data_IF_134201819572
#
_entry.id   IF_134201819572
#
_cell.length_a   1.000
_cell.length_b   1.000
_cell.length_c   1.000
_cell.angle_alpha   90.00
_cell.angle_beta   90.00
_cell.angle_gamma   90.00
#
_symmetry.space_group_name_H-M   'P 1'
#
loop_
_entity.id
_entity.type
_entity.pdbx_description
1 polymer ?
#
# COMPACT_ATOMS: atom_id res chain seq x y z
N UNK A 1 19.44 -50.25 -29.44
CA UNK A 1 19.20 -50.69 -28.31
C UNK A 1 17.92 -50.09 -27.75
N UNK A 2 16.65 -50.71 -27.36
CA UNK A 2 15.40 -50.27 -27.51
C UNK A 2 15.76 -49.31 -25.67
N UNK A 3 15.01 -48.35 -25.53
CA UNK A 3 14.73 -47.62 -24.69
C UNK A 3 14.46 -48.26 -23.31
N UNK A 4 15.10 -48.32 -22.30
CA UNK A 4 14.74 -48.92 -21.22
C UNK A 4 13.38 -48.01 -20.66
N UNK A 5 12.41 -49.04 -20.67
CA UNK A 5 11.29 -47.89 -19.91
C UNK A 5 11.06 -47.95 -18.39
N UNK A 6 11.57 -46.83 -18.29
CA UNK A 6 11.57 -46.24 -16.57
C UNK A 6 10.28 -46.68 -15.69
N UNK A 7 11.09 -47.37 -15.04
CA UNK A 7 10.10 -47.89 -13.70
C UNK A 7 9.19 -46.77 -13.12
N UNK A 8 7.88 -46.56 -12.68
CA UNK A 8 6.95 -46.06 -12.53
C UNK A 8 7.66 -45.02 -11.26
N UNK A 9 8.44 -46.19 -10.45
CA UNK A 9 8.95 -45.26 -9.17
C UNK A 9 10.04 -44.52 -9.29
N UNK A 10 11.28 -44.91 -10.41
CA UNK A 10 11.77 -43.90 -11.17
C UNK A 10 11.67 -42.72 -11.56
N UNK A 11 10.41 -43.05 -12.51
CA UNK A 11 10.15 -41.40 -12.61
C UNK A 11 8.67 -40.75 -12.02
N UNK A 12 8.45 -41.25 -10.66
CA UNK A 12 8.32 -40.16 -9.57
C UNK A 12 9.65 -39.90 -8.88
N UNK A 13 10.63 -40.77 -8.67
CA UNK A 13 11.61 -40.14 -7.98
C UNK A 13 12.65 -38.91 -8.84
N UNK A 14 12.42 -39.04 -9.89
CA UNK A 14 13.09 -38.01 -11.16
C UNK A 14 12.16 -36.44 -10.96
N UNK A 15 10.87 -36.51 -10.72
CA UNK A 15 9.80 -35.35 -10.47
C UNK A 15 10.15 -35.01 -9.03
N UNK A 16 10.66 -35.96 -8.02
CA UNK A 16 10.98 -35.48 -6.61
C UNK A 16 12.20 -34.56 -7.14
N UNK A 17 13.51 -35.13 -7.84
CA UNK A 17 14.70 -34.32 -7.74
C UNK A 17 14.72 -33.18 -8.67
N UNK A 18 13.76 -33.39 -9.29
CA UNK A 18 13.35 -31.66 -10.83
C UNK A 18 12.87 -31.05 -9.90
N UNK A 19 11.43 -30.90 -9.04
CA UNK A 19 10.07 -30.46 -8.02
C UNK A 19 10.83 -29.79 -7.12
N UNK A 20 11.40 -30.56 -5.99
CA UNK A 20 11.86 -30.75 -4.69
C UNK A 20 11.39 -31.94 -4.00
N UNK A 21 11.67 -32.01 -2.62
CA UNK A 21 10.92 -33.05 -1.78
C UNK A 21 10.10 -32.54 -0.64
N UNK A 22 10.53 -30.84 -0.85
CA UNK A 22 9.74 -30.23 -0.26
C UNK A 22 7.49 -29.97 -0.90
N UNK A 23 8.19 -30.42 -2.01
CA UNK A 23 6.80 -30.29 -3.02
C UNK A 23 6.12 -31.66 -3.39
N UNK A 24 6.87 -32.21 -3.23
CA UNK A 24 6.56 -34.08 -3.44
C UNK A 24 7.22 -34.83 -2.77
N UNK A 25 6.52 -35.64 -2.60
CA UNK A 25 6.41 -37.12 -1.97
C UNK A 25 5.98 -38.33 -2.19
N UNK A 26 6.33 -39.34 -2.36
CA UNK A 26 6.21 -40.79 -2.97
C UNK A 26 6.78 -42.20 -1.91
N UNK A 27 5.11 -43.18 -2.80
CA UNK A 27 5.78 -44.51 -1.34
C UNK A 27 6.05 -45.41 -2.75
N UNK A 28 6.53 -44.65 -3.77
CA UNK A 28 7.34 -45.40 -4.78
C UNK A 28 5.87 -45.87 -6.30
N UNK A 29 4.82 -45.87 -5.60
CA UNK A 29 3.90 -46.37 -7.07
C UNK A 29 3.27 -45.05 -7.17
N UNK A 30 2.89 -44.12 -6.35
CA UNK A 30 1.55 -42.40 -6.51
C UNK A 30 2.90 -41.51 -6.32
N UNK A 31 2.90 -40.55 -6.90
CA UNK A 31 3.32 -39.10 -6.50
C UNK A 31 2.50 -38.14 -5.54
N UNK A 32 2.21 -37.69 -4.83
CA UNK A 32 1.65 -37.01 -3.67
C UNK A 32 1.86 -35.66 -3.76
N UNK A 33 1.64 -34.85 -3.87
CA UNK A 33 1.51 -33.08 -3.54
C UNK A 33 1.94 -32.98 -2.08
N UNK A 34 2.23 -32.68 -1.46
CA UNK A 34 2.76 -32.39 -0.05
C UNK A 34 1.63 -31.02 0.25
N UNK A 35 1.66 -29.77 -0.23
CA UNK A 35 0.91 -29.00 -0.21
C UNK A 35 -0.52 -29.55 -0.65
N UNK A 36 -1.17 -30.30 -1.51
CA UNK A 36 -2.74 -30.39 -1.36
C UNK A 36 -3.16 -31.53 -1.06
N UNK A 37 -2.22 -32.10 -0.33
CA UNK A 37 -2.24 -33.94 0.12
C UNK A 37 -3.05 -34.48 -1.01
N UNK A 38 -2.64 -34.80 -2.32
CA UNK A 38 -3.55 -35.28 -3.72
C UNK A 38 -2.65 -35.70 -4.21
N UNK A 39 -2.84 -37.21 -4.96
CA UNK A 39 -2.09 -37.61 -5.67
C UNK A 39 -1.93 -36.92 -7.23
N UNK A 40 -0.94 -37.04 -7.80
CA UNK A 40 -0.83 -36.18 -8.72
C UNK A 40 -0.27 -37.34 -10.00
N UNK A 41 -1.16 -36.91 -11.21
CA UNK A 41 -0.51 -38.08 -12.31
C UNK A 41 0.88 -37.20 -12.74
N UNK A 42 1.48 -38.53 -13.37
CA UNK A 42 3.06 -38.62 -13.91
C UNK A 42 3.16 -39.26 -15.34
N UNK A 43 2.09 -39.96 -15.97
CA UNK A 43 2.51 -40.07 -16.99
C UNK A 43 2.88 -39.06 -18.25
N UNK A 44 2.67 -37.72 -18.42
CA UNK A 44 3.78 -36.87 -18.62
C UNK A 44 4.10 -35.41 -17.80
N UNK A 45 5.17 -35.36 -18.35
CA UNK A 45 5.45 -33.54 -17.18
C UNK A 45 5.21 -32.78 -17.08
N UNK A 46 4.37 -32.57 -18.30
CA UNK A 46 3.13 -31.26 -18.19
C UNK A 46 1.81 -31.22 -16.86
N UNK A 47 1.48 -32.39 -16.82
CA UNK A 47 0.37 -32.59 -15.96
C UNK A 47 1.17 -32.39 -14.67
N UNK A 48 2.14 -32.67 -14.23
CA UNK A 48 2.57 -32.05 -13.39
C UNK A 48 3.45 -30.68 -12.67
N UNK A 49 3.57 -30.21 -14.02
CA UNK A 49 3.76 -28.60 -14.23
C UNK A 49 2.23 -28.29 -14.20
N UNK A 50 1.56 -28.74 -14.66
CA UNK A 50 -0.06 -27.95 -14.80
C UNK A 50 -0.17 -27.81 -13.12
N UNK A 51 -0.34 -28.94 -12.77
CA UNK A 51 -0.85 -29.56 -11.14
C UNK A 51 -0.09 -28.01 -10.59
N UNK A 52 1.48 -28.07 -10.44
CA UNK A 52 1.87 -26.64 -9.73
C UNK A 52 1.28 -25.31 -10.21
N UNK A 53 1.13 -25.07 -11.01
CA UNK A 53 0.12 -24.05 -11.88
C UNK A 53 -1.41 -23.83 -11.10
N UNK A 54 -1.85 -24.77 -10.90
CA UNK A 54 -3.49 -24.74 -10.11
C UNK A 54 -3.62 -23.50 -9.15
N UNK A 55 -4.98 -22.98 -9.12
CA UNK A 55 -5.09 -22.03 -8.20
C UNK A 55 -5.17 -22.38 -6.95
N UNK A 56 -5.24 -24.24 -6.57
CA UNK A 56 -5.53 -24.74 -5.60
C UNK A 56 -4.24 -24.62 -4.81
N UNK A 57 -3.52 -25.35 -5.62
CA UNK A 57 -1.65 -25.52 -5.06
C UNK A 57 -1.22 -24.09 -4.73
N UNK A 58 -1.27 -22.91 -5.75
CA UNK A 58 -0.89 -21.95 -4.81
C UNK A 58 -1.55 -21.33 -3.84
N UNK A 59 -2.97 -21.22 -3.60
CA UNK A 59 -3.24 -21.06 -2.49
C UNK A 59 -3.04 -22.18 -1.05
N UNK A 60 -2.61 -23.04 -1.32
CA UNK A 60 -2.25 -24.33 -0.55
C UNK A 60 -0.72 -24.00 0.02
N UNK A 61 -0.09 -23.39 -0.62
CA UNK A 61 1.27 -23.03 -0.67
C UNK A 61 1.15 -21.91 0.32
N UNK A 62 0.43 -20.55 0.25
CA UNK A 62 0.34 -19.76 0.63
C UNK A 62 -0.30 -20.21 2.21
N UNK A 63 -1.12 -20.96 2.10
CA UNK A 63 -1.77 -21.32 3.54
C UNK A 63 -0.36 -22.24 4.49
N UNK A 64 -0.16 -23.13 3.45
CA UNK A 64 1.31 -23.81 4.51
C UNK A 64 2.24 -22.49 4.88
N UNK A 65 2.82 -22.08 4.30
CA UNK A 65 3.95 -20.47 4.46
C UNK A 65 3.29 -20.13 5.85
N UNK A 66 1.76 -19.22 5.40
CA UNK A 66 1.27 -18.92 6.81
C UNK A 66 1.19 -19.59 7.92
N UNK A 67 0.77 -21.17 7.93
CA UNK A 67 0.62 -21.99 9.03
C UNK A 67 2.47 -22.14 9.68
N UNK A 68 3.46 -22.41 8.77
CA UNK A 68 4.70 -22.61 9.49
C UNK A 68 5.20 -20.84 10.16
N UNK A 69 4.59 -19.99 9.35
CA UNK A 69 5.29 -18.93 10.29
C UNK A 69 4.32 -18.41 11.51
N UNK A 70 3.36 -19.06 11.55
CA UNK A 70 2.27 -19.08 13.12
C UNK A 70 3.26 -20.16 13.65
N UNK A 71 3.94 -21.46 13.63
CA UNK A 71 4.08 -22.37 14.01
C UNK A 71 5.74 -22.30 14.72
N UNK A 72 6.16 -21.03 14.38
CA UNK A 72 7.75 -20.21 14.16
C UNK A 72 7.12 -19.29 15.25
N UNK A 73 5.92 -18.21 15.20
CA UNK A 73 5.62 -17.56 15.97
C UNK A 73 5.55 -18.10 17.62
N UNK A 74 4.08 -18.99 17.57
CA UNK A 74 3.97 -19.83 18.35
C UNK A 74 4.98 -20.35 19.24
N UNK A 75 6.38 -21.23 18.54
CA UNK A 75 7.56 -21.80 19.81
C UNK A 75 8.17 -20.89 20.26
N UNK A 76 8.32 -19.50 19.71
CA UNK A 76 8.80 -18.93 20.77
C UNK A 76 8.55 -17.86 21.52
N UNK A 77 7.09 -18.15 21.34
CA UNK A 77 6.48 -17.75 22.65
C UNK A 77 5.71 -18.29 23.78
N UNK A 78 5.75 -19.58 23.98
CA UNK A 78 5.89 -21.08 24.92
C UNK A 78 7.17 -20.41 25.90
N UNK A 79 8.29 -20.15 25.85
CA UNK A 79 9.37 -19.82 26.49
C UNK A 79 9.08 -18.86 27.44
N UNK A 80 8.44 -17.51 27.35
CA UNK A 80 8.84 -16.19 28.09
C UNK A 80 7.92 -16.30 29.05
N UNK A 81 6.83 -17.01 29.54
CA UNK A 81 5.97 -17.18 30.86
C UNK A 81 4.69 -15.68 31.15
N UNK A 82 4.45 -14.80 30.62
CA UNK A 82 3.83 -13.74 30.89
C UNK A 82 2.50 -13.42 29.75
N UNK A 83 2.37 -14.21 29.00
CA UNK A 83 0.67 -14.60 28.58
C UNK A 83 0.46 -15.64 28.29
N UNK A 84 -0.68 -15.94 28.57
CA UNK A 84 -1.27 -17.56 27.82
C UNK A 84 -1.47 -17.86 26.50
N UNK A 85 -0.99 -18.75 25.80
CA UNK A 85 -1.05 -19.15 24.56
C UNK A 85 -2.63 -18.81 23.73
N UNK A 86 -3.44 -19.11 24.85
CA UNK A 86 -4.87 -18.68 23.92
C UNK A 86 -4.86 -17.16 24.27
N UNK A 87 -3.79 -16.51 24.66
CA UNK A 87 -4.16 -15.10 24.65
C UNK A 87 -3.60 -14.27 23.58
N UNK A 88 -2.40 -14.88 22.94
CA UNK A 88 -1.76 -14.67 22.15
C UNK A 88 -2.38 -15.31 20.78
N UNK A 89 -3.31 -16.24 20.44
CA UNK A 89 -4.26 -17.04 20.04
C UNK A 89 -5.18 -15.80 19.40
N UNK A 90 -5.66 -15.04 20.36
CA UNK A 90 -7.27 -14.13 20.48
C UNK A 90 -6.09 -12.86 19.84
N UNK A 91 -5.06 -12.32 20.71
CA UNK A 91 -4.52 -10.85 19.66
C UNK A 91 -4.31 -11.34 18.10
N UNK A 92 -4.04 -12.42 18.10
CA UNK A 92 -3.62 -12.64 16.47
C UNK A 92 -4.83 -12.52 15.58
N UNK A 93 -6.35 -13.39 16.46
CA UNK A 93 -7.30 -13.68 15.42
C UNK A 93 -7.86 -12.22 15.52
N UNK A 94 -7.62 -10.85 16.32
CA UNK A 94 -8.03 -9.87 16.57
C UNK A 94 -7.54 -8.87 15.39
N UNK A 95 -5.85 -9.02 15.37
CA UNK A 95 -5.05 -8.48 14.46
C UNK A 95 -5.51 -8.39 12.98
N UNK A 96 -5.21 -10.28 12.79
CA UNK A 96 -5.87 -10.53 11.31
C UNK A 96 -7.50 -10.13 10.99
N UNK A 97 -7.88 -9.88 11.40
CA UNK A 97 -9.45 -9.65 11.49
C UNK A 97 -9.70 -7.96 11.93
N UNK A 98 -8.70 -7.38 11.80
CA UNK A 98 -8.58 -5.84 11.96
C UNK A 98 -9.33 -5.03 12.94
N UNK A 99 -9.36 -5.76 14.03
CA UNK A 99 -10.05 -5.39 15.69
C UNK A 99 -9.27 -4.80 16.21
N UNK A 100 -9.26 -3.93 16.81
CA UNK A 100 -8.44 -2.94 17.54
C UNK A 100 -8.68 -4.06 18.93
N UNK A 101 -7.66 -4.05 19.64
CA UNK A 101 -7.30 -4.93 20.82
C UNK A 101 -7.91 -3.71 22.15
N UNK A 102 -8.20 -2.53 21.70
CA UNK A 102 -9.04 -1.23 22.48
C UNK A 102 -11.23 -1.49 22.87
N UNK A 103 -11.05 -2.29 21.67
CA UNK A 103 -12.51 -3.15 21.71
C UNK A 103 -12.33 -4.01 23.28
N UNK A 104 -11.32 -4.71 23.55
CA UNK A 104 -11.21 -5.65 24.24
C UNK A 104 -11.53 -4.84 26.04
N UNK A 105 -11.45 -3.14 25.94
CA UNK A 105 -12.00 -2.06 26.95
C UNK A 105 -13.28 -1.89 27.22
N UNK A 106 -14.15 -2.35 26.40
CA UNK A 106 -15.87 -2.34 26.39
C UNK A 106 -16.22 -3.42 27.52
N UNK A 107 -16.79 -3.49 28.61
CA UNK A 107 -17.40 -4.16 29.49
C UNK A 107 -17.78 -5.33 29.39
N UNK A 108 -18.99 -4.87 28.18
CA UNK A 108 -19.96 -6.08 27.79
C UNK A 108 -19.04 -7.08 26.63
N UNK A 109 -18.58 -6.78 25.61
CA UNK A 109 -17.92 -7.31 24.85
C UNK A 109 -17.16 -8.15 25.62
N UNK A 110 -16.05 -7.71 26.82
CA UNK A 110 -15.16 -8.07 27.55
C UNK A 110 -15.83 -9.44 28.01
N UNK A 111 -16.70 -9.05 29.10
CA UNK A 111 -17.48 -9.85 29.54
C UNK A 111 -18.30 -11.42 28.80
N UNK A 112 -18.77 -10.86 27.93
CA UNK A 112 -19.05 -12.31 26.66
C UNK A 112 -17.73 -12.65 25.99
N UNK A 113 -17.10 -12.29 25.82
CA UNK A 113 -15.67 -13.06 25.45
C UNK A 113 -15.33 -13.77 26.24
N UNK A 114 -15.00 -13.67 27.92
CA UNK A 114 -14.46 -13.95 28.82
C UNK A 114 -15.18 -15.56 29.29
N UNK A 115 -16.63 -15.39 28.83
CA UNK A 115 -17.94 -16.21 28.98
C UNK A 115 -17.67 -17.22 28.11
N UNK A 116 -17.41 -17.01 26.62
CA UNK A 116 -17.72 -17.56 25.48
C UNK A 116 -16.56 -18.51 25.38
N UNK A 117 -14.93 -18.03 25.81
CA UNK A 117 -13.85 -18.50 25.84
C UNK A 117 -13.19 -19.34 26.90
N UNK A 118 -13.36 -18.93 28.16
CA UNK A 118 -13.18 -18.96 29.58
C UNK A 118 -11.83 -18.69 29.58
N UNK A 119 -11.65 -17.53 28.84
CA UNK A 119 -9.87 -17.03 29.02
C UNK A 119 -10.47 -15.75 30.24
N UNK A 120 -9.35 -15.26 31.22
CA UNK A 120 -9.29 -14.22 31.70
C UNK A 120 -8.44 -13.41 31.42
N UNK A 121 -8.96 -12.37 30.65
CA UNK A 121 -8.33 -11.59 29.76
C UNK A 121 -7.33 -10.63 30.14
N UNK A 122 -6.20 -10.68 30.22
CA UNK A 122 -5.43 -9.25 30.43
C UNK A 122 -5.80 -8.07 30.27
N UNK A 123 -5.82 -7.08 30.88
CA UNK A 123 -5.94 -5.35 30.41
C UNK A 123 -5.66 -4.87 28.80
N UNK A 124 -6.00 -4.72 27.91
CA UNK A 124 -6.01 -3.98 26.44
C UNK A 124 -4.30 -3.61 26.87
N UNK A 125 -4.09 -2.97 27.97
CA UNK A 125 -2.40 -2.52 27.35
C UNK A 125 -1.56 -3.10 28.11
N UNK A 126 -1.97 -4.42 28.36
CA UNK A 126 -0.60 -5.62 28.94
C UNK A 126 -0.81 -6.17 27.56
N UNK A 127 -2.12 -6.80 26.76
CA UNK A 127 -1.73 -7.77 25.65
C UNK A 127 -1.07 -6.36 24.60
N UNK A 128 -1.36 -5.41 24.17
CA UNK A 128 -0.82 -4.49 23.64
C UNK A 128 0.82 -4.16 23.85
N UNK A 129 1.25 -4.34 24.60
CA UNK A 129 2.77 -4.03 24.96
C UNK A 129 3.31 -5.45 24.81
N UNK A 130 2.49 -6.60 25.78
CA UNK A 130 3.37 -7.55 25.57
C UNK A 130 3.17 -8.65 24.07
N UNK A 131 2.14 -8.77 23.41
CA UNK A 131 2.24 -9.01 21.93
C UNK A 131 2.83 -8.28 21.25
N UNK A 132 3.01 -7.04 20.91
CA UNK A 132 4.25 -6.82 19.96
C UNK A 132 5.17 -5.92 20.23
N UNK A 133 5.80 -6.56 21.79
CA UNK A 133 7.25 -6.69 22.33
C UNK A 133 7.67 -7.73 21.66
N UNK A 134 6.83 -9.07 22.06
CA UNK A 134 7.34 -10.13 21.20
C UNK A 134 7.51 -10.38 20.28
N UNK A 135 6.72 -9.39 18.95
CA UNK A 135 6.47 -9.93 17.93
C UNK A 135 7.78 -8.85 17.18
N UNK A 136 8.10 -7.93 17.45
CA UNK A 136 9.59 -6.42 17.14
C UNK A 136 11.15 -7.51 17.64
N UNK A 137 10.84 -8.29 18.90
CA UNK A 137 11.87 -8.91 19.59
C UNK A 137 13.14 -9.19 18.74
N UNK A 138 14.48 -8.69 18.85
CA UNK A 138 15.50 -9.05 17.88
C UNK A 138 15.44 -9.05 16.76
N UNK A 139 14.09 -7.74 16.39
CA UNK A 139 14.38 -8.27 14.31
C UNK A 139 14.12 -6.61 13.99
N UNK A 140 14.88 -6.46 13.26
CA UNK A 140 14.97 -5.27 11.83
C UNK A 140 13.50 -4.60 11.83
N UNK A 141 13.27 -3.53 12.40
CA UNK A 141 11.89 -3.26 12.54
C UNK A 141 11.87 -1.93 11.60
N UNK A 142 10.48 -1.16 11.04
CA UNK A 142 10.51 0.01 10.15
C UNK A 142 9.11 0.91 10.77
N UNK A 143 9.30 2.04 11.19
CA UNK A 143 8.17 2.85 11.85
C UNK A 143 7.84 3.88 10.87
N UNK A 144 6.07 3.80 10.81
CA UNK A 144 5.59 5.25 9.85
C UNK A 144 4.88 5.62 10.76
N UNK A 145 4.73 7.08 10.81
CA UNK A 145 3.80 7.77 11.58
C UNK A 145 2.97 9.09 10.09
N UNK A 146 1.49 9.01 10.40
CA UNK A 146 0.84 9.64 9.63
C UNK A 146 -0.05 10.62 10.12
N UNK A 147 -0.19 11.39 10.07
CA UNK A 147 -0.93 12.41 10.70
C UNK A 147 -2.78 12.51 9.77
N UNK A 148 -3.92 12.29 10.57
CA UNK A 148 -4.90 12.73 10.13
C UNK A 148 -5.69 13.91 10.97
N UNK A 149 -6.66 14.37 10.31
CA UNK A 149 -7.74 14.96 11.57
C UNK A 149 -8.97 14.00 11.47
N UNK A 150 -9.24 14.38 12.62
CA UNK A 150 -10.44 13.08 12.80
C UNK A 150 -12.16 13.85 12.41
N UNK A 151 -13.27 13.39 12.82
CA UNK A 151 -14.24 14.01 12.38
C UNK A 151 -14.79 15.33 13.11
N UNK A 152 -14.47 15.23 14.25
CA UNK A 152 -14.29 17.03 15.00
C UNK A 152 -13.23 17.35 15.15
N UNK A 153 -11.71 17.67 14.45
CA UNK A 153 -10.97 18.73 14.30
C UNK A 153 -9.58 17.97 14.85
N UNK A 154 -10.04 16.86 15.87
CA UNK A 154 -8.89 16.84 16.32
C UNK A 154 -7.45 16.07 15.82
N UNK A 155 -6.35 16.79 15.82
CA UNK A 155 -5.54 16.06 15.16
C UNK A 155 -4.72 14.79 15.66
N UNK A 156 -4.30 13.74 14.87
CA UNK A 156 -4.48 12.30 15.11
C UNK A 156 -3.24 12.17 14.66
N UNK A 157 -2.09 11.34 15.16
CA UNK A 157 -0.86 10.68 14.94
C UNK A 157 -1.29 9.55 15.14
N UNK A 158 -1.44 8.72 13.82
CA UNK A 158 -1.24 6.82 13.66
C UNK A 158 0.50 6.59 13.70
N UNK A 159 0.52 5.75 14.54
CA UNK A 159 1.73 5.08 14.46
C UNK A 159 2.04 3.56 13.68
N UNK A 160 2.30 3.00 12.83
CA UNK A 160 2.70 1.77 12.44
C UNK A 160 3.44 1.47 12.75
N UNK A 161 3.62 0.06 13.12
CA UNK A 161 5.50 -0.57 13.53
C UNK A 161 5.44 -1.78 12.22
N UNK A 162 6.46 -2.32 11.73
CA UNK A 162 6.52 -3.36 10.79
C UNK A 162 7.93 -3.57 11.11
N UNK A 163 7.78 -5.25 10.42
CA UNK A 163 8.80 -6.15 10.76
C UNK A 163 9.91 -6.71 9.53
N UNK A 164 11.14 -6.02 9.17
CA UNK A 164 11.47 -5.97 8.26
C UNK A 164 12.41 -7.83 8.00
N UNK A 165 12.04 -7.83 7.16
CA UNK A 165 12.41 -10.01 6.44
C UNK A 165 13.16 -9.84 5.49
N UNK A 166 13.99 -10.73 5.31
CA UNK A 166 15.36 -10.43 3.86
C UNK A 166 14.43 -11.10 2.40
N UNK A 167 13.67 -11.87 3.12
CA UNK A 167 13.09 -12.64 1.83
C UNK A 167 11.59 -12.28 0.99
N UNK A 168 10.58 -11.70 2.22
CA UNK A 168 9.25 -11.17 1.82
C UNK A 168 8.92 -9.90 2.83
N UNK A 169 7.45 -9.38 2.82
CA UNK A 169 7.32 -8.62 3.17
C UNK A 169 6.97 -8.78 4.74
N UNK A 170 7.62 -7.83 5.87
CA UNK A 170 7.11 -8.46 7.14
C UNK A 170 5.60 -8.10 7.52
N UNK A 171 5.30 -8.52 8.65
CA UNK A 171 4.10 -7.78 9.06
C UNK A 171 4.74 -6.77 9.77
N UNK A 172 3.14 -6.06 10.02
CA UNK A 172 2.56 -4.35 10.18
C UNK A 172 1.79 -4.69 11.17
N UNK A 173 1.05 -3.24 11.77
CA UNK A 173 0.38 -3.00 12.86
C UNK A 173 0.08 -1.95 13.29
N UNK A 174 -0.85 -1.58 13.40
CA UNK A 174 -1.13 -0.40 14.19
C UNK A 174 -0.76 -0.17 15.81
N UNK A 175 0.55 0.49 16.02
CA UNK A 175 0.93 0.25 17.02
C UNK A 175 -0.20 0.98 18.32
N UNK A 176 0.09 2.63 18.18
CA UNK A 176 -0.92 3.43 18.79
C UNK A 176 -1.79 4.25 17.88
N UNK A 177 -2.46 5.22 18.10
CA UNK A 177 -2.97 6.68 17.94
C UNK A 177 -2.94 7.50 18.69
N UNK A 178 -2.82 8.59 18.62
CA UNK A 178 -2.85 9.59 19.60
C UNK A 178 -2.98 10.81 19.16
N UNK A 179 -3.77 11.27 20.35
CA UNK A 179 -4.05 13.13 20.02
C UNK A 179 -2.68 13.91 19.96
N UNK A 180 -2.78 15.01 18.99
CA UNK A 180 -1.87 15.71 18.56
C UNK A 180 -2.40 16.95 19.42
N UNK A 181 -1.55 17.61 20.47
CA UNK A 181 -1.64 19.09 20.39
C UNK A 181 -1.36 19.87 19.62
N UNK A 182 -0.21 19.90 19.18
CA UNK A 182 0.47 20.47 17.87
C UNK A 182 0.71 19.25 16.89
N UNK A 183 0.67 20.29 15.81
CA UNK A 183 1.54 18.98 14.50
C UNK A 183 2.87 19.93 14.53
N UNK A 184 3.91 19.53 14.78
CA UNK A 184 5.37 19.81 15.08
C UNK A 184 6.49 19.25 14.87
N UNK A 185 7.31 19.31 14.86
CA UNK A 185 9.01 18.35 14.85
C UNK A 185 8.95 17.46 16.37
N UNK A 186 8.81 18.50 17.55
CA UNK A 186 9.23 17.81 18.57
C UNK A 186 8.05 16.67 19.41
N UNK A 187 6.63 17.37 18.63
CA UNK A 187 5.44 16.37 18.56
C UNK A 187 5.85 15.16 18.34
N UNK A 188 5.85 14.55 16.97
CA UNK A 188 6.43 13.99 15.57
C UNK A 188 8.23 12.95 16.82
N UNK A 189 8.73 13.49 16.80
CA UNK A 189 9.78 12.86 17.93
C UNK A 189 9.41 12.11 18.89
N UNK A 190 8.26 13.06 19.86
CA UNK A 190 7.93 12.22 21.29
C UNK A 190 7.16 11.58 20.92
N UNK A 191 5.81 11.44 19.49
CA UNK A 191 5.53 10.34 19.68
C UNK A 191 6.10 8.63 19.19
N UNK A 192 7.49 9.33 18.17
CA UNK A 192 8.12 8.02 17.66
C UNK A 192 8.64 7.29 18.94
N UNK A 193 9.14 8.47 20.42
CA UNK A 193 10.01 7.83 21.00
C UNK A 193 8.80 7.02 22.14
N UNK A 194 7.91 7.69 22.40
CA UNK A 194 6.65 6.53 23.04
C UNK A 194 5.88 5.85 22.94
N UNK A 195 6.05 6.00 21.21
CA UNK A 195 5.75 4.22 20.46
C UNK A 195 6.97 3.50 20.98
N UNK A 196 7.86 3.56 20.88
CA UNK A 196 9.33 2.48 21.04
C UNK A 196 8.74 2.22 22.51
N UNK A 197 9.18 2.69 23.46
CA UNK A 197 8.47 2.60 25.19
C UNK A 197 7.29 1.33 24.97
N UNK A 198 6.55 1.26 24.13
CA UNK A 198 5.42 0.13 23.97
C UNK A 198 6.11 -0.72 23.66
N UNK A 199 7.03 -0.91 22.25
CA UNK A 199 7.67 -1.84 22.70
C UNK A 199 8.43 -2.30 23.22
N UNK A 200 9.23 -1.92 24.64
CA UNK A 200 9.82 -2.60 25.06
C UNK A 200 11.32 -1.64 25.16
N UNK A 201 12.58 -2.68 25.34
CA UNK A 201 13.74 -2.57 25.20
C UNK A 201 14.15 -2.67 23.67
N UNK A 202 13.89 -1.78 23.21
CA UNK A 202 14.47 -1.88 21.22
C UNK A 202 15.99 -1.47 21.32
N UNK A 203 16.56 -2.01 20.50
CA UNK A 203 17.87 -1.56 20.43
C UNK A 203 17.90 -0.96 18.99
N UNK A 204 18.25 0.77 19.74
CA UNK A 204 18.20 1.61 18.34
C UNK A 204 18.83 1.29 16.99
N UNK A 205 20.38 0.39 17.29
CA UNK A 205 20.32 0.06 16.11
C UNK A 205 19.02 -1.57 14.85
N UNK A 206 18.47 -1.44 15.79
CA UNK A 206 17.12 -2.66 14.88
C UNK A 206 16.17 -1.79 14.40
N UNK A 207 16.27 -0.30 14.29
CA UNK A 207 15.27 1.02 13.99
C UNK A 207 16.11 1.44 12.66
N UNK A 208 15.66 0.35 11.76
CA UNK A 208 16.41 0.83 10.21
C UNK A 208 15.51 1.84 9.65
N UNK A 209 14.32 2.22 9.71
CA UNK A 209 13.47 2.96 8.65
C UNK A 209 12.40 3.80 9.37
N UNK A 210 12.01 4.67 9.08
CA UNK A 210 11.31 5.94 9.45
C UNK A 210 10.53 6.16 8.13
N UNK A 211 8.97 6.07 8.26
CA UNK A 211 8.52 6.50 6.88
C UNK A 211 7.54 7.66 7.55
N UNK A 212 7.48 9.04 6.89
CA UNK A 212 6.41 9.76 7.00
C UNK A 212 6.10 10.60 6.24
N UNK A 213 5.14 11.87 6.04
CA UNK A 213 4.65 12.74 4.86
C UNK A 213 6.10 13.51 4.67
N UNK A 214 6.08 14.08 3.64
CA UNK A 214 6.86 14.99 3.23
C UNK A 214 6.40 16.46 3.47
N UNK A 215 6.00 16.50 4.74
CA UNK A 215 5.48 18.08 5.47
C UNK A 215 7.22 18.33 5.92
N UNK A 216 7.29 19.67 6.15
CA UNK A 216 8.50 20.53 6.83
C UNK A 216 8.70 19.80 8.11
N UNK A 217 7.94 19.79 9.05
CA UNK A 217 8.17 19.42 10.45
C UNK A 217 8.42 17.98 10.92
N UNK A 218 8.10 16.87 9.50
CA UNK A 218 8.17 15.59 10.23
C UNK A 218 9.44 15.74 9.28
N UNK A 219 10.05 16.35 8.15
CA UNK A 219 11.16 15.75 7.70
C UNK A 219 12.13 16.53 8.87
N UNK A 220 12.49 17.39 9.50
CA UNK A 220 13.23 17.93 10.55
C UNK A 220 12.74 17.32 11.94
N UNK A 221 11.54 16.51 11.85
CA UNK A 221 11.44 15.35 13.56
C UNK A 221 12.67 14.48 12.88
N UNK A 222 12.51 13.57 11.30
CA UNK A 222 13.39 12.61 10.52
C UNK A 222 14.57 12.91 10.87
N UNK A 223 15.08 14.08 10.91
CA UNK A 223 16.40 14.62 10.53
C UNK A 223 17.13 14.12 11.91
N UNK A 224 16.22 15.04 13.38
CA UNK A 224 16.64 14.78 14.67
C UNK A 224 16.87 13.58 15.17
N UNK A 225 15.66 12.71 14.93
CA UNK A 225 15.83 11.02 15.22
C UNK A 225 16.72 10.59 14.87
N UNK A 226 17.36 10.98 13.25
CA UNK A 226 18.81 10.11 13.33
C UNK A 226 20.05 10.59 14.10
N UNK A 227 19.71 11.20 14.70
CA UNK A 227 21.15 11.66 15.42
C UNK A 227 21.32 10.51 16.90
N UNK A 228 19.99 9.89 17.24
CA UNK A 228 20.14 8.59 18.09
C UNK A 228 20.12 7.42 17.56
N UNK A 229 18.98 7.03 16.17
CA UNK A 229 18.45 6.63 15.38
C UNK A 229 20.10 6.13 14.03
N UNK A 230 21.25 6.19 14.40
CA UNK A 230 22.20 6.16 13.22
C UNK A 230 21.89 5.33 12.21
N UNK A 231 21.30 4.30 12.00
CA UNK A 231 21.45 3.48 11.28
C UNK A 231 20.02 3.95 10.48
N UNK A 232 18.96 4.32 10.97
CA UNK A 232 17.97 4.26 10.28
C UNK A 232 17.79 5.49 9.34
N UNK A 233 16.96 5.14 8.16
CA UNK A 233 17.05 6.17 7.04
C UNK A 233 15.30 6.74 7.17
N UNK A 234 15.40 7.82 6.86
CA UNK A 234 14.17 8.82 7.40
C UNK A 234 13.74 9.02 6.03
N UNK A 235 12.82 8.29 5.47
CA UNK A 235 12.18 8.39 3.74
C UNK A 235 10.79 9.35 3.75
N UNK A 236 10.41 10.25 2.70
CA UNK A 236 9.02 10.39 2.71
C UNK A 236 8.35 9.61 1.77
N UNK A 237 6.91 9.63 2.32
CA UNK A 237 5.53 8.92 1.64
C UNK A 237 5.68 9.10 0.04
N UNK A 238 6.34 8.14 -1.02
CA UNK A 238 6.12 8.10 -2.31
C UNK A 238 4.95 8.54 -3.03
N UNK A 239 4.34 7.70 -2.56
CA UNK A 239 2.71 7.92 -2.96
C UNK A 239 1.64 8.96 -2.63
N UNK A 240 2.53 9.94 -1.58
CA UNK A 240 2.17 10.74 -1.21
C UNK A 240 3.04 11.89 -2.20
N UNK A 241 3.88 12.06 -2.45
CA UNK A 241 4.64 12.33 -3.29
C UNK A 241 4.17 12.74 -4.60
N UNK A 242 4.09 11.13 -5.42
CA UNK A 242 3.38 11.43 -6.77
C UNK A 242 1.49 11.93 -7.03
N UNK A 243 1.19 11.81 -5.44
CA UNK A 243 -0.57 12.49 -5.05
C UNK A 243 0.16 14.36 -5.29
N UNK A 244 0.97 14.57 -4.88
CA UNK A 244 1.04 16.20 -4.94
C UNK A 244 1.42 16.70 -6.23
N UNK A 245 1.85 15.71 -7.20
CA UNK A 245 2.53 16.03 -8.23
C UNK A 245 0.85 16.22 -9.29
N UNK A 246 0.18 14.68 -9.34
CA UNK A 246 -1.37 15.11 -9.82
C UNK A 246 -2.03 16.25 -9.42
N UNK A 247 -1.81 16.95 -8.10
CA UNK A 247 -2.62 18.27 -7.77
C UNK A 247 -2.00 19.45 -8.56
N UNK A 248 -0.67 19.27 -8.49
CA UNK A 248 -0.55 20.60 -9.40
C UNK A 248 -0.81 19.94 -10.86
N UNK A 249 -0.87 19.01 -11.17
CA UNK A 249 -1.28 18.86 -12.76
C UNK A 249 -2.82 19.87 -12.61
N UNK A 250 -3.55 19.37 -11.71
CA UNK A 250 -5.13 19.65 -11.66
C UNK A 250 -5.02 21.40 -11.45
N UNK A 251 -4.25 22.04 -10.92
CA UNK A 251 -4.18 23.18 -10.58
C UNK A 251 -3.91 24.18 -11.62
N UNK A 252 -3.03 23.23 -13.00
CA UNK A 252 -2.85 23.86 -14.05
C UNK A 252 -3.61 24.10 -15.07
N UNK A 253 -5.16 23.22 -14.79
CA UNK A 253 -6.30 23.02 -15.68
C UNK A 253 -7.59 23.05 -14.59
N UNK A 254 -7.91 24.55 -14.76
CA UNK A 254 -8.87 25.29 -14.05
C UNK A 254 -10.10 24.72 -14.54
N UNK A 255 -10.22 25.00 -16.17
CA UNK A 255 -11.43 24.64 -16.54
C UNK A 255 -11.99 23.21 -17.07
N UNK A 256 -10.72 21.85 -16.82
CA UNK A 256 -11.25 20.87 -16.45
C UNK A 256 -11.80 20.64 -15.11
N UNK A 257 -11.07 21.14 -14.21
CA UNK A 257 -11.61 21.34 -12.67
C UNK A 257 -12.84 21.61 -12.15
N UNK A 258 -13.24 22.72 -12.90
CA UNK A 258 -14.47 23.33 -13.20
C UNK A 258 -15.33 22.21 -13.32
N UNK A 259 -15.38 21.76 -14.63
CA UNK A 259 -16.15 20.44 -15.12
C UNK A 259 -16.14 19.43 -14.00
N UNK A 260 -14.89 18.71 -13.76
CA UNK A 260 -15.01 17.75 -12.97
C UNK A 260 -15.54 18.13 -11.68
N UNK A 261 -15.46 19.17 -11.25
CA UNK A 261 -16.05 19.69 -9.71
C UNK A 261 -17.22 19.92 -9.80
N UNK A 262 -18.28 20.16 -11.00
CA UNK A 262 -19.39 20.68 -10.86
C UNK A 262 -20.60 19.40 -11.83
N UNK A 263 -19.83 18.50 -12.77
CA UNK A 263 -20.33 17.92 -13.25
C UNK A 263 -21.51 16.50 -12.64
N UNK A 264 -20.77 16.38 -11.47
CA UNK A 264 -21.51 15.46 -10.64
C UNK A 264 -22.18 16.04 -9.43
N UNK A 265 -22.56 17.11 -9.34
CA UNK A 265 -23.21 17.80 -8.41
C UNK A 265 -24.70 17.68 -9.43
N UNK A 266 -24.50 18.37 -10.68
CA UNK A 266 -25.65 18.15 -11.57
C UNK A 266 -26.24 17.16 -10.86
N UNK A 267 -26.36 15.50 -10.91
CA UNK A 267 -26.97 14.20 -10.28
C UNK A 267 -27.33 14.39 -8.99
N UNK A 268 -26.70 14.52 -8.33
CA UNK A 268 -26.37 14.75 -7.37
C UNK A 268 -27.68 15.25 -6.45
N UNK A 269 -28.36 14.00 -5.49
CA UNK A 269 -29.43 13.97 -4.93
C UNK A 269 -30.61 14.36 -6.03
N UNK A 270 -30.81 14.18 -7.18
CA UNK A 270 -31.26 14.84 -8.16
C UNK A 270 -32.15 13.68 -9.54
N UNK A 271 -33.29 13.23 -8.87
CA UNK A 271 -33.93 11.61 -9.66
C UNK A 271 -34.19 12.06 -10.64
N UNK A 272 -34.77 13.12 -10.98
CA UNK A 272 -35.18 13.61 -12.36
C UNK A 272 -34.19 13.84 -13.57
N UNK A 273 -32.69 14.50 -13.14
CA UNK A 273 -31.66 14.54 -13.72
C UNK A 273 -31.08 13.11 -13.75
N UNK A 274 -31.24 12.56 -13.18
CA UNK A 274 -30.35 11.27 -12.74
C UNK A 274 -31.24 10.49 -14.33
N UNK A 275 -32.71 10.45 -14.58
CA UNK A 275 -33.27 9.30 -15.12
C UNK A 275 -33.13 10.05 -16.68
N UNK A 276 -33.29 11.85 -17.03
CA UNK A 276 -32.45 12.04 -18.03
C UNK A 276 -31.42 11.67 -18.29
N UNK A 277 -30.47 11.78 -17.89
CA UNK A 277 -29.36 11.26 -18.35
C UNK A 277 -29.22 9.71 -18.53
N UNK A 278 -29.66 8.47 -18.07
CA UNK A 278 -30.07 7.39 -17.66
C UNK A 278 -31.28 6.91 -19.30
N UNK A 279 -32.20 7.94 -19.87
CA UNK A 279 -32.88 7.92 -20.87
C UNK A 279 -32.36 8.25 -22.10
N UNK A 280 -31.01 9.36 -22.23
CA UNK A 280 -30.25 9.69 -22.99
C UNK A 280 -29.29 8.75 -23.38
N UNK A 281 -28.72 8.11 -22.57
CA UNK A 281 -27.74 6.97 -22.40
C UNK A 281 -28.22 5.53 -23.52
N UNK A 282 -29.69 5.18 -22.72
CA UNK A 282 -30.19 3.96 -23.25
C UNK A 282 -30.84 4.40 -24.92
N UNK A 283 -31.37 5.63 -25.40
CA UNK A 283 -31.39 5.74 -26.43
C UNK A 283 -30.01 5.82 -27.36
N UNK A 284 -29.14 6.29 -26.83
CA UNK A 284 -27.84 5.71 -27.66
C UNK A 284 -27.17 4.19 -27.62
N UNK A 285 -28.07 3.45 -26.85
CA UNK A 285 -27.71 1.86 -26.90
C UNK A 285 -26.51 1.72 -25.86
N UNK A 286 -26.04 2.76 -25.28
CA UNK A 286 -24.73 2.82 -24.75
C UNK A 286 -25.02 2.63 -23.14
N UNK A 287 -24.47 1.69 -22.36
CA UNK A 287 -23.52 1.59 -21.04
C UNK A 287 -22.63 2.98 -20.36
N UNK A 288 -23.45 4.23 -20.16
CA UNK A 288 -22.70 5.15 -19.88
C UNK A 288 -23.10 5.37 -18.42
N UNK A 289 -21.70 5.10 -17.87
CA UNK A 289 -22.21 5.58 -16.17
C UNK A 289 -22.62 7.51 -15.67
N UNK A 290 -23.05 7.43 -14.88
CA UNK A 290 -22.84 8.57 -14.01
C UNK A 290 -21.33 9.61 -13.86
N UNK A 291 -21.33 11.08 -14.08
CA UNK A 291 -20.31 11.41 -14.15
C UNK A 291 -19.30 10.94 -12.79
N UNK A 292 -18.31 10.46 -12.42
CA UNK A 292 -17.39 9.84 -10.79
C UNK A 292 -17.52 11.42 -9.89
N UNK A 293 -17.73 11.15 -8.61
CA UNK A 293 -17.41 12.30 -7.65
C UNK A 293 -15.98 12.04 -7.33
N UNK A 294 -14.75 13.07 -8.14
CA UNK A 294 -13.63 12.63 -7.10
C UNK A 294 -13.69 12.97 -5.63
N UNK A 295 -12.67 12.14 -4.97
CA UNK A 295 -12.83 11.92 -3.41
C UNK A 295 -11.48 12.83 -2.99
N UNK A 296 -11.45 14.20 -2.26
CA UNK A 296 -10.46 14.52 -2.09
C UNK A 296 -9.44 13.59 -0.96
N UNK A 297 -9.56 12.74 -0.57
CA UNK A 297 -9.24 11.81 0.84
C UNK A 297 -8.79 10.24 -0.03
N UNK A 298 -9.22 10.08 -1.33
CA UNK A 298 -8.91 9.10 -2.22
C UNK A 298 -7.86 9.70 -2.93
N UNK A 299 -6.57 9.47 -3.46
CA UNK A 299 -5.47 9.45 -4.14
C UNK A 299 -5.95 9.12 -5.56
N UNK A 300 -5.72 10.13 -6.52
CA UNK A 300 -5.26 9.90 -8.12
C UNK A 300 -7.12 9.76 -8.55
N UNK A 301 -8.41 10.50 -7.66
CA UNK A 301 -9.28 9.87 -8.49
C UNK A 301 -9.85 11.13 -9.02
N UNK A 302 -9.58 12.27 -9.15
CA UNK A 302 -9.19 13.79 -9.99
C UNK A 302 -8.76 13.17 -11.29
N UNK A 303 -8.04 12.40 -11.28
CA UNK A 303 -7.70 11.95 -12.87
C UNK A 303 -8.20 10.97 -13.50
N UNK A 304 -9.30 9.80 -12.58
CA UNK A 304 -10.45 8.85 -12.74
C UNK A 304 -11.17 9.96 -13.67
N UNK A 305 -11.45 10.97 -12.74
CA UNK A 305 -12.47 12.09 -13.96
C UNK A 305 -12.48 12.43 -15.01
N UNK A 306 -10.98 12.87 -14.97
CA UNK A 306 -10.66 13.23 -16.29
C UNK A 306 -10.63 12.45 -17.25
N UNK A 307 -10.36 11.19 -16.99
CA UNK A 307 -10.62 9.80 -17.90
C UNK A 307 -12.03 9.73 -18.53
N UNK A 308 -13.12 9.90 -17.33
CA UNK A 308 -14.33 9.61 -17.44
C UNK A 308 -14.88 10.56 -18.76
N UNK A 309 -14.51 11.64 -18.94
CA UNK A 309 -14.89 13.04 -19.31
C UNK A 309 -14.10 12.69 -20.77
N UNK A 310 -12.89 12.40 -20.80
CA UNK A 310 -12.17 11.88 -21.96
C UNK A 310 -12.90 10.82 -23.17
N UNK A 311 -13.74 10.19 -22.31
CA UNK A 311 -14.22 9.27 -23.21
C UNK A 311 -16.03 9.51 -23.07
N UNK A 312 -16.34 10.31 -22.32
CA UNK A 312 -17.49 10.94 -22.57
C UNK A 312 -18.48 11.96 -23.12
N UNK A 313 -17.10 13.21 -22.86
CA UNK A 313 -17.81 14.47 -22.83
C UNK A 313 -18.36 14.72 -23.88
N UNK A 314 -18.64 14.37 -25.17
CA UNK A 314 -19.77 14.74 -25.97
C UNK A 314 -20.91 14.46 -25.86
N UNK A 315 -21.48 13.51 -25.08
CA UNK A 315 -22.64 12.78 -24.79
C UNK A 315 -22.81 13.60 -23.32
N UNK A 316 -22.06 13.92 -22.28
CA UNK A 316 -22.47 14.84 -21.11
C UNK A 316 -22.59 15.92 -21.78
N UNK A 317 -22.06 16.91 -22.63
CA UNK A 317 -22.35 18.00 -22.98
C UNK A 317 -23.63 18.49 -23.50
N UNK A 318 -23.90 17.14 -24.55
CA UNK A 318 -25.70 17.16 -25.37
C UNK A 318 -26.43 17.13 -23.93
N UNK A 319 -25.85 16.05 -23.37
CA UNK A 319 -27.03 16.14 -21.63
C UNK A 319 -27.58 17.57 -21.22
N UNK A 320 -25.93 18.23 -20.86
CA UNK A 320 -25.69 19.31 -19.95
C UNK A 320 -26.52 20.28 -20.68
N UNK A 321 -26.44 20.87 -21.69
CA UNK A 321 -26.75 21.73 -22.79
C UNK A 321 -28.28 21.60 -22.79
N UNK A 322 -28.96 21.05 -22.30
CA UNK A 322 -30.70 20.66 -22.60
C UNK A 322 -31.32 20.75 -21.55
N UNK A 323 -30.39 21.21 -19.83
CA UNK A 323 -30.59 21.25 -18.82
C UNK A 323 -30.66 23.01 -18.34
N UNK A 324 -32.10 23.38 -17.94
CA UNK A 324 -32.30 24.38 -17.57
C UNK A 324 -31.30 25.36 -16.80
N UNK A 325 -30.49 26.30 -16.95
CA UNK A 325 -29.37 26.87 -16.23
C UNK A 325 -29.92 27.65 -15.12
N UNK A 326 -30.94 27.88 -14.81
CA UNK A 326 -31.60 28.69 -13.64
C UNK A 326 -32.20 27.52 -12.61
N UNK A 327 -32.17 26.12 -12.75
CA UNK A 327 -32.36 24.50 -12.11
C UNK A 327 -31.45 24.86 -10.65
N UNK A 328 -29.68 24.86 -11.15
CA UNK A 328 -28.94 25.08 -10.35
C UNK A 328 -27.09 25.83 -11.02
N UNK A 329 -26.72 26.06 -10.18
CA UNK A 329 -25.13 27.24 -10.38
C UNK A 329 -24.51 26.20 -10.92
N UNK A 330 -24.58 24.67 -10.64
CA UNK A 330 -23.60 23.46 -11.39
C UNK A 330 -24.10 23.12 -12.58
N UNK A 331 -24.81 23.56 -13.26
CA UNK A 331 -25.73 23.25 -14.61
C UNK A 331 -25.14 24.54 -15.18
N UNK A 332 -25.09 25.92 -14.65
CA UNK A 332 -24.99 26.78 -15.09
C UNK A 332 -23.45 26.82 -15.43
N UNK A 333 -22.33 26.50 -14.52
CA UNK A 333 -21.54 26.47 -14.08
C UNK A 333 -20.58 25.78 -15.56
N UNK A 334 -21.29 24.20 -15.63
CA UNK A 334 -20.90 23.27 -16.67
C UNK A 334 -21.03 23.83 -18.35
N UNK A 335 -22.35 24.48 -18.74
CA UNK A 335 -22.38 25.13 -19.28
C UNK A 335 -21.96 26.10 -20.18
N UNK A 336 -21.61 26.98 -19.63
CA UNK A 336 -20.23 28.13 -19.59
C UNK A 336 -18.79 27.60 -19.99
N UNK A 337 -18.86 26.45 -18.97
CA UNK A 337 -17.23 25.37 -19.82
C UNK A 337 -17.34 25.27 -20.62
N UNK A 338 -18.94 24.28 -20.89
CA UNK A 338 -19.01 24.02 -22.72
C UNK A 338 -18.93 25.13 -23.74
N UNK A 339 -19.51 26.16 -23.23
CA UNK A 339 -19.30 26.99 -24.32
C UNK A 339 -17.52 27.13 -25.29
N UNK A 340 -16.46 26.64 -23.96
CA UNK A 340 -15.16 26.44 -24.75
C UNK A 340 -14.80 25.08 -25.13
N UNK A 341 -16.08 24.46 -25.74
CA UNK A 341 -15.91 22.47 -26.43
C UNK A 341 -14.47 22.25 -26.64
N UNK A 342 -14.16 22.93 -27.27
CA UNK A 342 -13.02 22.63 -28.29
C UNK A 342 -11.41 22.18 -27.62
N UNK A 343 -11.40 23.85 -26.91
CA UNK A 343 -10.19 23.86 -25.50
C UNK A 343 -10.36 22.76 -24.17
N UNK A 344 -11.79 22.24 -23.97
CA UNK A 344 -11.81 21.27 -22.92
C UNK A 344 -11.74 19.97 -23.18
N UNK A 345 -12.16 19.89 -24.53
CA UNK A 345 -11.54 17.99 -25.43
C UNK A 345 -10.35 17.83 -25.54
N UNK A 346 -9.76 19.19 -25.96
CA UNK A 346 -8.04 19.17 -26.19
C UNK A 346 -6.88 18.67 -24.68
N UNK A 347 -7.54 19.74 -23.69
CA UNK A 347 -7.02 19.51 -22.62
C UNK A 347 -7.60 18.47 -21.51
N UNK A 348 -8.74 17.20 -21.99
CA UNK A 348 -8.90 16.62 -21.34
C UNK A 348 -8.07 15.47 -21.54
N UNK A 349 -8.37 15.58 -23.34
CA UNK A 349 -6.99 14.29 -23.82
C UNK A 349 -5.75 14.57 -23.31
N UNK A 350 -4.98 15.29 -23.54
CA UNK A 350 -3.78 15.38 -23.27
C UNK A 350 -3.61 15.23 -22.11
N UNK A 351 -4.78 15.51 -21.03
CA UNK A 351 -4.44 15.17 -19.28
C UNK A 351 -4.49 13.65 -19.22
N UNK A 352 -5.99 13.10 -20.00
CA UNK A 352 -5.61 11.29 -20.11
C UNK A 352 -4.77 10.47 -20.33
N UNK A 353 -3.95 11.42 -21.38
CA UNK A 353 -3.03 10.68 -22.32
C UNK A 353 -1.74 10.82 -21.70
N UNK A 354 -1.35 11.91 -21.11
CA UNK A 354 0.13 12.46 -20.35
C UNK A 354 0.12 12.00 -18.72
N UNK A 355 -1.22 12.14 -18.15
CA UNK A 355 -1.21 12.24 -16.46
C UNK A 355 -1.65 10.98 -15.30
N UNK A 356 -2.56 9.99 -16.60
CA UNK A 356 -3.23 9.16 -16.29
C UNK A 356 -2.41 7.71 -15.31
N UNK A 357 -1.20 7.56 -15.53
CA UNK A 357 0.29 6.87 -15.41
C UNK A 357 0.12 6.97 -13.69
N UNK A 358 -0.12 8.41 -13.29
CA UNK A 358 0.53 8.83 -11.64
C UNK A 358 -0.86 8.27 -11.05
N UNK A 359 -1.93 7.83 -11.52
CA UNK A 359 -3.06 6.89 -11.05
C UNK A 359 -2.46 5.96 -10.61
N UNK A 360 -1.65 5.47 -11.79
CA UNK A 360 -1.71 3.86 -11.78
C UNK A 360 -0.73 3.96 -10.35
N UNK A 361 0.27 4.54 -10.77
CA UNK A 361 1.73 4.50 -9.86
C UNK A 361 1.46 4.64 -8.21
N UNK A 362 0.55 5.42 -8.10
CA UNK A 362 -0.13 5.83 -6.76
C UNK A 362 -0.56 4.58 -6.32
N UNK A 363 -1.43 3.57 -6.63
CA UNK A 363 -2.28 2.85 -6.40
C UNK A 363 -1.36 1.52 -6.71
N UNK A 364 -0.21 1.56 -7.48
CA UNK A 364 1.14 0.44 -7.04
C UNK A 364 2.16 0.95 -5.97
N UNK A 365 2.17 1.82 -5.07
CA UNK A 365 2.84 2.20 -4.36
C UNK A 365 2.28 2.13 -2.92
N UNK A 366 0.78 1.99 -3.41
CA UNK A 366 0.15 1.78 -1.71
C UNK A 366 -0.30 0.37 -1.75
N UNK A 367 -0.09 -0.81 -2.71
CA UNK A 367 0.28 -1.63 -2.51
C UNK A 367 1.36 -2.70 -1.69
N UNK A 368 0.31 -3.60 -0.23
CA UNK A 368 1.40 -4.18 0.21
C UNK A 368 2.27 -5.41 -0.09
N UNK A 369 3.73 -5.10 0.40
CA UNK A 369 4.76 -6.33 -0.03
C UNK A 369 5.20 -5.98 -1.49
N UNK A 370 5.02 -4.72 -2.07
CA UNK A 370 5.72 -4.45 -3.39
C UNK A 370 7.31 -4.35 -3.19
N UNK A 371 8.16 -5.33 -3.58
CA UNK A 371 9.48 -5.17 -3.13
C UNK A 371 10.19 -4.05 -3.63
N UNK A 372 10.98 -3.31 -3.02
CA UNK A 372 11.60 -1.89 -3.21
C UNK A 372 12.20 -1.73 -4.59
N UNK A 373 12.58 -2.71 -5.12
CA UNK A 373 13.11 -2.30 -6.74
C UNK A 373 12.16 -1.83 -7.75
N UNK A 374 10.79 -2.74 -7.17
CA UNK A 374 9.90 -2.54 -8.09
C UNK A 374 9.05 -1.11 -7.84
N UNK A 375 9.06 -0.80 -6.57
CA UNK A 375 8.58 0.42 -6.01
C UNK A 375 9.37 1.57 -6.62
N UNK A 376 10.77 1.66 -6.84
CA UNK A 376 11.60 2.43 -7.26
C UNK A 376 11.31 2.59 -9.10
N UNK A 377 11.44 1.62 -9.40
CA UNK A 377 11.04 1.31 -10.82
C UNK A 377 9.55 2.25 -11.21
N UNK A 378 8.88 1.97 -10.32
CA UNK A 378 7.17 2.55 -10.56
C UNK A 378 7.67 4.18 -10.78
N UNK A 379 8.49 4.47 -9.54
CA UNK A 379 8.47 6.20 -9.55
C UNK A 379 9.57 6.71 -10.90
N UNK A 380 10.43 5.93 -11.30
CA UNK A 380 11.08 6.37 -12.53
C UNK A 380 10.50 6.12 -13.86
N UNK A 381 9.68 5.01 -14.14
CA UNK A 381 8.53 5.03 -14.99
C UNK A 381 7.83 5.92 -14.79
N UNK A 382 7.38 6.70 -13.87
CA UNK A 382 6.17 8.01 -14.12
C UNK A 382 6.77 9.32 -14.91
N UNK A 383 8.23 9.25 -13.83
CA UNK A 383 9.35 10.21 -14.03
C UNK A 383 9.84 10.10 -15.59
N UNK A 384 9.87 9.47 -16.02
CA UNK A 384 9.89 9.31 -17.77
C UNK A 384 9.56 9.51 -18.49
N UNK A 385 8.08 9.18 -18.13
CA UNK A 385 6.58 8.96 -18.97
C UNK A 385 6.32 10.57 -18.94
N UNK A 386 6.43 11.55 -17.88
CA UNK A 386 6.07 12.60 -17.90
C UNK A 386 6.17 13.36 -19.12
N UNK A 387 5.65 14.07 -19.86
CA UNK A 387 5.94 15.45 -20.91
C UNK A 387 6.72 16.12 -20.64
N UNK A 388 8.06 16.30 -20.18
CA UNK A 388 8.81 16.43 -19.14
C UNK A 388 9.69 17.37 -20.58
N UNK A 389 9.70 17.10 -21.80
CA UNK A 389 9.70 17.88 -22.98
C UNK A 389 9.19 18.68 -23.94
N UNK A 390 7.94 19.25 -23.23
CA UNK A 390 7.05 19.81 -23.86
C UNK A 390 7.21 21.44 -23.53
N UNK A 391 7.71 22.12 -24.44
CA UNK A 391 7.37 23.73 -23.97
C UNK A 391 6.60 24.21 -23.86
N UNK A 392 6.66 24.82 -22.42
CA UNK A 392 5.02 25.40 -21.88
C UNK A 392 5.46 25.65 -20.75
N UNK A 393 4.98 26.47 -19.81
CA UNK A 393 4.69 27.03 -18.29
C UNK A 393 4.26 25.98 -17.38
N UNK A 394 3.00 25.10 -18.30
CA UNK A 394 2.33 24.52 -17.34
C UNK A 394 3.59 23.01 -16.88
N UNK A 395 3.90 22.68 -18.31
CA UNK A 395 4.78 21.23 -18.24
C UNK A 395 6.21 22.12 -16.94
N UNK A 396 6.87 23.15 -17.66
CA UNK A 396 7.59 23.48 -16.65
C UNK A 396 7.06 23.20 -14.87
N UNK A 397 6.65 23.97 -14.78
CA UNK A 397 5.68 23.53 -13.21
C UNK A 397 5.06 22.50 -12.33
N UNK A 398 5.38 21.57 -13.42
CA UNK A 398 4.89 20.30 -13.03
C UNK A 398 6.23 19.39 -12.67
N UNK A 399 6.92 19.87 -13.65
CA UNK A 399 8.51 18.89 -13.77
C UNK A 399 9.35 19.69 -12.64
N UNK A 400 9.04 21.00 -11.88
CA UNK A 400 9.59 21.59 -11.25
C UNK A 400 9.34 20.98 -9.70
N UNK A 401 7.88 20.89 -9.82
CA UNK A 401 7.68 19.73 -8.68
C UNK A 401 7.61 18.42 -8.08
N UNK A 402 7.78 17.68 -9.40
CA UNK A 402 8.27 16.02 -9.51
C UNK A 402 9.83 15.91 -9.22
N UNK A 403 10.77 16.88 -9.81
CA UNK A 403 11.93 17.10 -9.19
C UNK A 403 12.31 17.68 -7.96
N UNK A 404 11.50 18.50 -7.46
CA UNK A 404 11.81 19.08 -6.16
C UNK A 404 11.02 17.75 -5.12
N UNK A 405 10.43 17.40 -5.30
CA UNK A 405 9.94 16.07 -4.80
C UNK A 405 10.88 15.57 -4.01
N UNK A 406 11.32 14.55 -5.21
CA UNK A 406 12.33 13.49 -5.15
C UNK A 406 13.53 14.03 -4.61
N UNK A 407 14.29 14.88 -4.80
CA UNK A 407 15.13 15.79 -4.49
C UNK A 407 15.83 16.01 -2.86
N UNK A 408 14.05 16.14 -2.20
CA UNK A 408 13.92 16.50 -0.47
C UNK A 408 13.61 15.54 -0.16
N UNK A 409 13.17 14.38 -0.70
CA UNK A 409 13.70 12.83 -0.06
C UNK A 409 15.07 12.17 -0.32
N UNK A 410 15.78 12.91 0.77
CA UNK A 410 17.19 12.17 0.86
C UNK A 410 17.15 10.68 1.19
N UNK A 411 15.85 9.95 1.82
CA UNK A 411 16.32 8.58 2.02
C UNK A 411 16.09 7.82 0.57
N UNK A 412 15.22 8.17 0.07
CA UNK A 412 14.83 7.68 -1.31
C UNK A 412 15.71 7.63 -1.89
N UNK A 413 16.94 8.55 -2.15
CA UNK A 413 17.99 8.52 -2.26
C UNK A 413 19.07 7.40 -2.16
N UNK A 414 18.79 7.14 -0.38
CA UNK A 414 19.57 5.89 0.40
C UNK A 414 18.91 4.85 -0.25
N UNK A 415 17.73 4.51 -0.43
CA UNK A 415 16.93 3.33 -0.93
C UNK A 415 17.08 2.83 -2.13
N UNK A 416 16.81 3.81 -2.98
CA UNK A 416 17.89 3.63 -4.44
C UNK A 416 19.00 2.79 -4.28
N UNK A 417 20.43 3.60 -3.71
CA UNK A 417 21.80 2.80 -3.88
C UNK A 417 21.71 1.38 -2.85
N UNK A 418 20.57 0.94 -1.71
CA UNK A 418 20.15 0.36 -1.42
C UNK A 418 20.02 -1.09 -2.27
N UNK A 419 18.70 -0.61 -3.00
CA UNK A 419 18.55 -1.67 -4.12
C UNK A 419 19.47 -1.94 -5.17
N UNK A 420 20.22 -0.83 -5.63
CA UNK A 420 21.04 -1.25 -6.72
C UNK A 420 22.39 -2.22 -6.03
N UNK A 421 23.14 -2.04 -4.95
CA UNK A 421 23.62 -3.10 -3.96
C UNK A 421 23.28 -4.27 -4.27
N UNK A 422 21.54 -3.75 -3.74
CA UNK A 422 21.34 -5.27 -3.46
C UNK A 422 20.44 -6.11 -5.01
N UNK A 423 20.73 -5.87 -6.30
CA UNK A 423 19.57 -5.89 -7.46
C UNK A 423 20.85 -5.83 -8.68
N UNK A 424 22.04 -4.99 -8.62
CA UNK A 424 22.89 -4.87 -9.64
C UNK A 424 23.48 -5.87 -9.91
N UNK A 425 23.62 -6.40 -11.25
CA UNK A 425 24.51 -7.56 -12.00
C UNK A 425 26.26 -7.74 -11.89
N UNK A 426 26.77 -6.21 -11.77
CA UNK A 426 28.08 -5.87 -12.02
C UNK A 426 28.41 -5.16 -10.47
N UNK A 427 29.65 -6.28 -10.21
CA UNK A 427 30.16 -6.20 -8.83
C UNK A 427 30.45 -4.31 -8.67
N UNK A 428 30.97 -3.43 -9.87
CA UNK A 428 31.43 -2.34 -9.46
C UNK A 428 29.76 -1.44 -9.45
N UNK A 429 28.82 -1.43 -10.02
CA UNK A 429 27.98 -0.82 -9.51
C UNK A 429 27.20 -0.98 -8.15
N UNK A 430 27.29 -2.27 -7.25
CA UNK A 430 27.17 -2.36 -5.90
C UNK A 430 28.25 -2.00 -5.25
N UNK A 431 29.25 -1.58 -5.72
CA UNK A 431 30.72 -1.25 -4.71
C UNK A 431 30.32 0.36 -5.17
N UNK A 432 29.70 0.91 -5.65
CA UNK A 432 29.84 2.66 -6.30
C UNK A 432 28.48 2.91 -5.31
N UNK A 433 27.24 2.01 -5.57
CA UNK A 433 26.18 2.57 -4.32
C UNK A 433 26.47 2.02 -3.71
N UNK A 434 27.00 1.28 -2.86
CA UNK A 434 27.22 1.14 -1.40
C UNK A 434 27.90 1.83 -0.69
N UNK A 435 28.93 3.30 -1.88
CA UNK A 435 29.41 4.36 -1.37
C UNK A 435 28.75 5.48 -0.66
N UNK A 436 27.25 5.66 -1.78
CA UNK A 436 26.14 6.12 -1.54
C UNK A 436 25.77 6.41 -0.47
N UNK A 437 25.35 5.17 0.27
CA UNK A 437 24.97 4.43 1.62
C UNK A 437 25.49 5.58 2.53
N UNK A 438 25.05 6.59 3.92
CA UNK A 438 25.78 7.50 4.39
C UNK A 438 25.46 6.28 6.08
N UNK A 439 24.28 5.86 6.33
CA UNK A 439 24.07 5.42 7.39
C UNK A 439 25.16 4.17 7.50
N UNK A 440 24.99 3.88 8.93
CA UNK A 440 26.03 2.91 9.61
C UNK A 440 25.51 1.51 9.06
N UNK A 441 24.97 1.08 7.96
CA UNK A 441 24.67 -0.37 7.63
C UNK A 441 25.51 -0.99 7.66
N UNK A 442 25.34 -2.05 8.37
CA UNK A 442 26.44 -3.35 7.92
C UNK A 442 25.75 -4.35 6.20
N UNK A 443 26.83 -5.42 5.94
CA UNK A 443 25.88 -5.94 4.37
C UNK A 443 24.59 -6.53 4.72
N UNK A 444 24.63 -7.26 6.04
CA UNK A 444 23.70 -8.03 7.15
C UNK A 444 22.21 -6.44 7.03
N UNK A 445 22.66 -5.62 7.76
CA UNK A 445 21.10 -4.86 7.31
C UNK A 445 20.92 -4.65 6.17
N UNK A 446 21.46 -4.33 4.79
CA UNK A 446 20.99 -3.89 3.69
C UNK A 446 20.03 -5.56 3.26
N UNK A 447 20.28 -6.40 3.82
CA UNK A 447 19.63 -7.55 2.92
C UNK A 447 17.60 -7.04 3.55
N UNK A 448 17.44 -6.74 5.03
CA UNK A 448 16.21 -6.49 5.22
C UNK A 448 15.51 -5.36 4.91
N UNK A 449 16.06 -4.72 3.41
CA UNK A 449 15.42 -3.62 2.88
C UNK A 449 15.08 -4.01 1.58
N UNK A 450 15.13 -5.13 0.87
CA UNK A 450 14.86 -5.95 -0.32
C UNK A 450 12.82 -5.62 -1.05
N UNK A 451 12.12 -5.27 0.83
CA UNK A 451 10.37 -5.45 0.89
C UNK A 451 10.54 -4.16 1.71
N UNK A 452 11.70 -3.33 2.11
CA UNK A 452 11.27 -2.23 2.61
C UNK A 452 10.13 -1.23 2.21
N UNK A 453 9.07 -0.42 2.73
CA UNK A 453 8.17 0.02 2.41
C UNK A 453 8.81 1.89 2.08
N UNK A 454 8.31 2.26 1.14
CA UNK A 454 8.73 4.08 0.66
C UNK A 454 7.17 4.52 0.78
N UNK A 455 6.19 4.15 1.62
CA UNK A 455 4.76 5.14 1.51
C UNK A 455 4.05 4.81 2.93
N UNK A 456 3.66 5.55 3.47
CA UNK A 456 3.08 5.95 4.66
C UNK A 456 1.39 5.07 4.81
N UNK A 457 0.67 5.09 3.59
CA UNK A 457 -0.56 5.14 3.22
C UNK A 457 -1.34 3.52 3.66
N UNK A 458 -0.71 3.19 4.22
CA UNK A 458 -1.42 1.81 4.81
C UNK A 458 -2.39 1.73 5.65
N UNK A 459 -3.09 2.54 6.29
CA UNK A 459 -3.79 2.83 6.89
C UNK A 459 -5.22 3.77 6.17
N UNK A 460 -5.35 3.90 4.85
CA UNK A 460 -6.76 4.13 4.27
C UNK A 460 -7.72 3.13 3.89
N UNK A 461 -7.30 1.84 3.69
CA UNK A 461 -8.75 0.91 3.79
C UNK A 461 -9.54 0.83 4.50
N UNK A 462 -9.05 1.50 6.02
CA UNK A 462 -9.78 0.98 7.14
C UNK A 462 -10.24 2.06 7.59
N UNK A 463 -10.22 3.39 7.79
CA UNK A 463 -10.95 4.32 8.52
C UNK A 463 -11.82 5.27 7.33
N UNK A 464 -12.16 4.99 6.50
CA UNK A 464 -13.13 5.57 5.50
C UNK A 464 -14.14 4.62 5.18
N UNK A 465 -14.09 3.58 5.82
CA UNK A 465 -15.58 2.67 5.62
C UNK A 465 -16.62 3.32 6.64
N UNK A 466 -16.66 4.26 7.76
CA UNK A 466 -17.59 4.54 8.33
C UNK A 466 -18.28 5.97 8.02
N UNK A 467 -17.50 6.10 6.66
CA UNK A 467 -18.67 7.56 6.41
C UNK A 467 -19.77 7.01 5.33
N UNK A 468 -20.19 5.44 4.68
CA UNK A 468 -21.05 5.46 4.36
C UNK A 468 -22.46 4.65 5.31
N UNK A 469 -22.88 5.71 6.13
CA UNK A 469 -24.72 5.24 6.19
C UNK A 469 -24.83 6.45 6.00
#
# INVERSE_FOLDING_TARGET
>A
MPEVAKSKAGINRGYISEFGSEIFQTDGSVLRCIPCDSPVQTTMRSQVTQHLKTKSHVKNIEIQNNRAHHLFLMASFEKQGKLSQSSLDMCEAFNAADIPLSKLSNPVFRAWLERETKLNLPHESTLRKQFFRNMVKNRKIWICIDETIDAIGRKVANVIVGILLPDRSGERFLLTTEELEKCDAEAIARIFHDSLKLLGDINADDVLLFVTDGVPYMVKAGRALKLIFRKMIHVTCTAHGQHRVAETVRSCYPNVDGLVANGKKIFRKCPSRVQIFEDAADLEGREIPLPPKPCTTRWGTWLEAVRYYNNYLPFFAEVVIQLDETDSVAIKACQTLLEKYDDLEADVTYLDANFFRLKFAIKTLEKDGLPLADALKCIDDVTDDLPFGSLGSKAAKINTKMTSILEKNKGLHTLRAISTALTAERTEDRVAARRLIKERLTSEDLTYYKFAPTTSCSVEPQISASEAT
#
